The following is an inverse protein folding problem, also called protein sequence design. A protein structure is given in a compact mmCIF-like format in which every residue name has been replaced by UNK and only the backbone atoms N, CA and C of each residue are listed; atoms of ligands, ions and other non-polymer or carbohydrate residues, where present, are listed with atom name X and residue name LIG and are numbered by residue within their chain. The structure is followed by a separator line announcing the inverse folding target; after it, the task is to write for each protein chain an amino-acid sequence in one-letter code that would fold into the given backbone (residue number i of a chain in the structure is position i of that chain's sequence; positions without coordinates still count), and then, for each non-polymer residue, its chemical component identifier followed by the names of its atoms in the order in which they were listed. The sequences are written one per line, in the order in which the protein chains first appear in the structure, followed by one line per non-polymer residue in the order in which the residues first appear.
data_IF_482751243950
#
_entry.id   IF_482751243950
#
_cell.length_a   1.000
_cell.length_b   1.000
_cell.length_c   1.000
_cell.angle_alpha   90.00
_cell.angle_beta   90.00
_cell.angle_gamma   90.00
#
_symmetry.space_group_name_H-M   'P 1'
#
loop_
_entity.id
_entity.type
_entity.pdbx_description
1 polymer ?
#
# COMPACT_ATOMS: atom_id res chain seq x y z
N UNK A 1 16.56 26.47 -1.28
CA UNK A 1 16.14 24.97 -1.74
C UNK A 1 15.61 24.43 -0.17
N UNK A 2 13.81 24.23 -0.16
CA UNK A 2 14.06 23.20 1.01
C UNK A 2 14.17 22.11 0.82
N UNK A 3 14.85 21.62 1.87
CA UNK A 3 14.59 20.02 1.92
C UNK A 3 13.60 19.59 2.62
N UNK A 4 12.60 18.55 2.32
CA UNK A 4 11.39 18.23 2.82
C UNK A 4 12.21 16.50 3.47
N UNK A 5 12.43 16.23 4.46
CA UNK A 5 12.69 15.49 5.10
C UNK A 5 11.64 14.46 5.29
N UNK A 6 11.11 13.39 4.70
CA UNK A 6 10.27 12.06 5.39
C UNK A 6 10.70 11.98 6.77
N UNK A 7 9.48 11.42 7.75
CA UNK A 7 10.07 11.54 9.26
C UNK A 7 9.78 9.72 8.76
N UNK A 8 10.75 9.49 9.72
CA UNK A 8 11.17 7.90 10.30
C UNK A 8 10.16 7.24 9.86
N UNK A 9 9.59 6.14 8.96
CA UNK A 9 8.55 5.41 8.92
C UNK A 9 8.60 4.39 10.34
N UNK A 10 8.20 4.48 10.93
CA UNK A 10 7.59 3.53 12.18
C UNK A 10 7.59 2.49 11.62
N UNK A 11 8.09 0.97 12.66
CA UNK A 11 7.54 -0.41 12.66
C UNK A 11 6.74 -0.49 12.84
N UNK A 12 5.10 -0.89 12.27
CA UNK A 12 4.13 -1.25 12.50
C UNK A 12 3.71 -2.84 12.52
N UNK A 13 4.52 -3.70 12.39
CA UNK A 13 4.07 -4.72 12.40
C UNK A 13 3.86 -5.36 11.14
N UNK A 14 2.69 -5.29 10.97
CA UNK A 14 1.60 -5.71 10.11
C UNK A 14 0.57 -5.09 9.64
N UNK A 15 -0.62 -4.51 9.21
CA UNK A 15 -0.98 -3.77 8.84
C UNK A 15 -2.26 -4.92 7.79
N UNK A 16 -3.49 -5.00 8.07
CA UNK A 16 -4.70 -5.56 7.13
C UNK A 16 -5.42 -4.83 6.83
N UNK A 17 -6.18 -4.49 5.50
CA UNK A 17 -6.87 -4.46 4.96
C UNK A 17 -7.94 -5.03 5.12
N UNK A 18 -9.17 -5.07 5.58
CA UNK A 18 -9.93 -6.04 5.41
C UNK A 18 -11.14 -5.89 4.29
N UNK A 19 -12.25 -6.70 3.62
CA UNK A 19 -13.34 -6.08 3.27
C UNK A 19 -12.76 -5.07 2.07
N UNK A 20 -11.87 -4.45 1.52
CA UNK A 20 -11.50 -3.99 0.83
C UNK A 20 -12.49 -4.16 -0.89
N UNK A 21 -12.66 -2.69 -0.68
CA UNK A 21 -13.45 -2.74 -2.12
C UNK A 21 -13.57 -1.52 -2.34
N UNK A 22 -13.91 -1.39 -3.87
CA UNK A 22 -14.09 0.22 -4.73
C UNK A 22 -15.09 -0.31 -5.63
N UNK A 23 -15.79 1.15 -6.31
CA UNK A 23 -17.12 0.94 -7.08
C UNK A 23 -16.30 1.73 -8.50
N UNK A 24 -16.67 0.99 -9.57
CA UNK A 24 -16.53 1.64 -11.11
C UNK A 24 -17.42 1.00 -11.87
N UNK A 25 -17.78 2.30 -12.62
CA UNK A 25 -19.20 1.59 -13.03
C UNK A 25 -20.54 1.66 -12.31
N UNK A 26 -20.54 2.03 -11.28
CA UNK A 26 -21.68 1.44 -10.25
C UNK A 26 -21.46 -0.11 -9.46
N UNK A 27 -20.76 -0.82 -9.98
CA UNK A 27 -20.28 -2.25 -9.85
C UNK A 27 -19.22 -1.99 -8.71
N UNK A 28 -19.24 -3.13 -7.64
CA UNK A 28 -18.09 -3.10 -6.26
C UNK A 28 -17.10 -4.33 -7.50
N UNK A 29 -16.46 -3.68 -6.92
CA UNK A 29 -14.98 -4.58 -7.52
C UNK A 29 -14.15 -4.83 -6.37
N UNK A 30 -13.27 -5.66 -6.11
CA UNK A 30 -12.39 -6.25 -5.44
C UNK A 30 -10.63 -5.58 -5.44
N UNK A 31 -9.73 -5.70 -4.87
CA UNK A 31 -8.32 -5.69 -5.51
C UNK A 31 -7.78 -6.40 -6.14
N UNK A 32 -8.68 -7.39 -7.10
CA UNK A 32 -8.30 -8.20 -7.94
C UNK A 32 -7.17 -7.02 -9.16
N UNK A 33 -6.25 -7.60 -9.60
CA UNK A 33 -5.93 -6.49 -10.78
C UNK A 33 -5.30 -4.96 -10.46
N UNK A 34 -5.12 -4.68 -9.21
CA UNK A 34 -4.39 -3.61 -8.92
C UNK A 34 -2.97 -3.33 -9.17
N UNK A 35 -2.28 -1.90 -9.05
CA UNK A 35 -1.15 -1.86 -8.72
C UNK A 35 -0.85 -2.11 -7.58
N UNK A 36 -0.01 -2.90 -7.12
CA UNK A 36 0.73 -2.83 -6.01
C UNK A 36 1.76 -1.67 -5.64
N UNK A 37 1.91 -0.81 -4.76
CA UNK A 37 3.25 -0.05 -4.32
C UNK A 37 3.77 -0.42 -3.31
N UNK A 38 5.01 -0.45 -2.83
CA UNK A 38 5.78 -0.72 -1.71
C UNK A 38 6.72 0.72 -1.59
N UNK A 39 6.85 0.62 -0.48
CA UNK A 39 8.06 2.08 0.13
C UNK A 39 9.08 1.31 0.03
N UNK A 40 9.70 2.60 -0.26
CA UNK A 40 11.26 2.35 -0.77
C UNK A 40 12.57 3.42 -0.12
N UNK A 41 13.28 3.16 0.22
CA UNK A 41 13.82 4.39 0.90
C UNK A 41 14.86 4.75 -0.57
N UNK A 42 15.28 5.96 -0.58
CA UNK A 42 15.90 6.27 -1.78
C UNK A 42 17.66 5.35 -1.91
N UNK A 43 17.98 5.06 -0.79
CA UNK A 43 18.89 3.99 -0.77
C UNK A 43 19.08 2.36 -1.50
N UNK A 44 17.37 2.29 -1.72
CA UNK A 44 16.92 0.75 -2.05
C UNK A 44 16.77 -0.09 -1.31
N UNK A 45 16.36 0.12 -0.30
CA UNK A 45 15.89 -0.54 1.04
C UNK A 45 14.35 -0.28 0.88
N UNK A 46 13.70 -1.30 0.88
CA UNK A 46 12.17 -1.70 0.92
C UNK A 46 11.76 -1.20 2.70
N UNK A 47 10.85 -0.89 2.67
CA UNK A 47 9.87 -0.45 4.13
C UNK A 47 8.77 -0.90 4.26
N UNK A 48 8.34 -1.71 2.92
CA UNK A 48 6.84 -2.60 3.05
C UNK A 48 7.19 -3.38 1.77
N UNK A 49 6.03 -4.35 2.40
CA UNK A 49 6.49 -5.28 1.13
C UNK A 49 4.71 -6.16 1.37
N UNK A 50 4.32 -5.03 1.02
CA UNK A 50 2.33 -4.93 0.40
C UNK A 50 2.33 -6.59 -0.60
N UNK A 51 0.69 -6.90 0.18
CA UNK A 51 0.43 -7.91 -0.85
C UNK A 51 -0.98 -8.02 -1.16
N UNK A 52 -1.57 -8.68 -2.62
CA UNK A 52 -3.31 -8.22 -2.16
C UNK A 52 -4.08 -9.59 -2.99
N UNK A 53 -5.29 -9.60 -1.75
CA UNK A 53 -5.67 -11.24 -2.59
C UNK A 53 -7.23 -10.72 -2.13
N UNK A 54 -7.81 -11.36 -3.58
CA UNK A 54 -9.84 -11.05 -3.09
C UNK A 54 -10.25 -9.65 -2.64
N UNK A 55 -10.55 -9.64 -1.04
CA UNK A 55 -10.76 -8.39 -0.74
C UNK A 55 -9.94 -7.98 0.49
N UNK A 56 -8.73 -8.78 0.65
CA UNK A 56 -8.09 -8.44 1.47
C UNK A 56 -6.15 -8.20 0.90
N UNK A 57 -5.84 -6.68 1.60
CA UNK A 57 -4.57 -6.46 1.61
C UNK A 57 -3.91 -6.54 2.76
#
# INVERSE_FOLDING_TARGET
MKTYSFFPVADFGSVTFTDASATSDGDEVDVTGASIIDLETSAGKALTSCSASGSTV
#
